data_IF_921893121139
#
_entry.id   IF_921893121139
#
_cell.length_a   1.000
_cell.length_b   1.000
_cell.length_c   1.000
_cell.angle_alpha   90.00
_cell.angle_beta   90.00
_cell.angle_gamma   90.00
#
_symmetry.space_group_name_H-M   'P 1'
#
loop_
_entity.id
_entity.type
_entity.pdbx_description
1 polymer ?
#
# COMPACT_ATOMS: atom_id res chain seq x y z
N UNK A 1 -0.86 15.16 -11.75
CA UNK A 1 -2.21 14.97 -10.48
C UNK A 1 -1.06 14.88 -9.28
N UNK A 2 -0.86 15.30 -8.47
CA UNK A 2 0.25 14.89 -7.50
C UNK A 2 -0.77 14.53 -6.12
N UNK A 3 -0.69 13.15 -5.95
CA UNK A 3 -1.46 12.57 -5.46
C UNK A 3 -0.44 11.55 -4.17
N UNK A 4 -0.66 12.09 -2.93
CA UNK A 4 0.46 11.20 -2.06
C UNK A 4 -0.34 10.45 -1.52
N UNK A 5 -0.15 8.97 -0.75
CA UNK A 5 -0.61 8.08 -0.20
C UNK A 5 0.12 8.06 1.21
N UNK A 6 -0.46 8.41 2.49
CA UNK A 6 0.13 7.58 3.64
C UNK A 6 -0.78 7.01 4.42
N UNK A 7 0.44 5.94 4.45
CA UNK A 7 -0.08 4.64 5.61
C UNK A 7 -0.12 5.05 6.90
N UNK A 8 -1.22 5.00 7.79
CA UNK A 8 -1.06 4.47 9.29
C UNK A 8 -1.52 3.01 9.30
N UNK A 9 -0.92 2.41 10.16
CA UNK A 9 -1.11 0.84 10.79
C UNK A 9 -2.04 1.21 11.87
N UNK A 10 -3.11 0.42 11.91
CA UNK A 10 -4.07 0.74 12.94
C UNK A 10 -4.56 -0.85 13.37
N UNK A 11 -4.68 -1.37 15.04
CA UNK A 11 -4.96 -2.54 15.33
C UNK A 11 -6.61 -2.38 15.39
N UNK A 12 -7.27 -3.44 14.41
CA UNK A 12 -8.77 -3.12 14.23
C UNK A 12 -9.31 -4.40 15.17
N UNK A 13 -9.88 -4.93 16.20
CA UNK A 13 -10.34 -6.01 16.31
C UNK A 13 -9.05 -6.93 16.62
N UNK A 14 -9.41 -7.75 15.98
CA UNK A 14 -8.13 -9.72 16.18
C UNK A 14 -7.68 -9.78 14.51
N UNK A 15 -7.44 -7.96 14.32
CA UNK A 15 -6.49 -7.82 12.98
C UNK A 15 -5.94 -6.75 13.17
N UNK A 16 -5.19 -6.44 11.86
CA UNK A 16 -3.99 -4.88 11.54
C UNK A 16 -4.99 -4.69 10.37
N UNK A 17 -5.09 -3.21 10.59
CA UNK A 17 -5.99 -2.52 9.31
C UNK A 17 -4.69 -1.30 8.74
N UNK A 18 -4.55 -1.11 7.01
CA UNK A 18 -3.72 0.11 7.09
C UNK A 18 -4.56 0.80 6.64
N UNK A 19 -4.92 2.62 7.30
CA UNK A 19 -5.37 3.39 7.03
C UNK A 19 -4.39 4.16 6.34
N UNK A 20 -4.60 4.22 4.94
CA UNK A 20 -4.44 5.14 3.88
C UNK A 20 -4.81 6.53 3.16
N UNK A 21 -4.35 7.78 3.70
CA UNK A 21 -4.98 8.64 2.99
C UNK A 21 -4.38 9.27 2.05
N UNK A 22 -5.38 9.09 0.97
CA UNK A 22 -4.62 9.68 -0.67
C UNK A 22 -4.68 10.96 -0.99
N UNK A 23 -4.22 12.18 -1.03
CA UNK A 23 -4.74 13.54 -1.19
C UNK A 23 -3.93 13.97 -2.29
N UNK A 24 -4.54 14.60 -3.06
CA UNK A 24 -4.49 15.65 -3.94
C UNK A 24 -3.48 16.98 -3.61
N UNK A 25 -2.54 17.23 -3.59
CA UNK A 25 -1.26 17.82 -3.55
C UNK A 25 -1.33 19.09 -4.33
N UNK A 26 -1.67 18.81 -5.76
CA UNK A 26 -1.80 19.86 -6.53
C UNK A 26 -2.76 20.88 -6.66
N UNK A 27 -2.68 21.73 -7.40
CA UNK A 27 -3.67 23.07 -7.19
C UNK A 27 -4.82 22.59 -8.61
N UNK A 28 -4.88 21.51 -9.17
CA UNK A 28 -5.86 21.45 -9.91
C UNK A 28 -6.40 19.79 -9.83
N UNK A 29 -7.82 19.62 -10.29
CA UNK A 29 -8.36 18.27 -9.67
C UNK A 29 -7.64 17.25 -10.26
N UNK A 30 -7.43 16.23 -9.42
CA UNK A 30 -7.34 14.73 -9.77
C UNK A 30 -8.52 13.91 -10.78
N UNK A 31 -8.08 13.26 -11.58
CA UNK A 31 -8.94 12.01 -12.24
C UNK A 31 -9.56 11.21 -11.38
N UNK A 32 -10.49 10.33 -11.62
CA UNK A 32 -10.17 8.82 -10.73
C UNK A 32 -9.46 8.02 -11.21
N UNK A 33 -8.72 7.40 -10.52
CA UNK A 33 -7.55 6.82 -10.79
C UNK A 33 -7.43 5.69 -9.40
N UNK A 34 -6.83 4.95 -9.36
CA UNK A 34 -6.26 3.43 -8.63
C UNK A 34 -5.32 3.45 -8.07
N UNK A 35 -5.37 3.00 -6.71
CA UNK A 35 -4.92 2.79 -5.51
C UNK A 35 -4.23 1.74 -5.43
N UNK A 36 -3.06 1.56 -5.90
CA UNK A 36 -2.68 -0.39 -5.45
C UNK A 36 -1.86 -0.70 -4.19
N UNK A 37 -2.01 -1.33 -3.38
CA UNK A 37 -1.31 -1.77 -2.52
C UNK A 37 -0.30 -2.89 -2.27
N UNK A 38 0.87 -3.09 -2.78
CA UNK A 38 1.57 -4.43 -3.01
C UNK A 38 2.20 -4.89 -1.65
N UNK A 39 1.81 -5.84 -1.05
CA UNK A 39 2.88 -6.90 -0.26
C UNK A 39 4.02 -7.64 -0.34
N UNK A 40 4.92 -7.69 -0.14
CA UNK A 40 6.02 -8.44 -0.55
C UNK A 40 6.87 -8.87 0.90
N UNK A 41 7.35 -10.13 0.55
CA UNK A 41 7.94 -10.46 1.76
C UNK A 41 8.83 -12.33 1.53
N UNK A 42 9.45 -12.84 2.26
CA UNK A 42 10.44 -14.20 1.97
C UNK A 42 9.38 -15.02 2.49
N UNK A 43 9.59 -16.02 1.84
CA UNK A 43 9.51 -17.56 2.65
C UNK A 43 10.47 -18.08 3.15
N UNK A 44 11.26 -17.70 2.56
CA UNK A 44 13.04 -18.82 2.57
C UNK A 44 14.44 -18.12 2.49
N UNK A 45 15.45 -18.25 3.11
CA UNK A 45 16.77 -18.14 2.47
C UNK A 45 17.39 -18.24 1.37
N UNK A 46 16.80 -19.54 0.62
CA UNK A 46 16.98 -20.24 0.08
C UNK A 46 16.39 -20.02 -1.63
N UNK A 47 14.92 -19.74 -1.65
CA UNK A 47 14.39 -19.64 -2.33
C UNK A 47 13.67 -17.94 -2.81
N UNK A 48 14.54 -17.71 -4.22
CA UNK A 48 13.99 -16.15 -4.55
C UNK A 48 12.39 -15.82 -4.63
N UNK A 49 11.36 -16.71 -4.06
CA UNK A 49 10.23 -16.70 -4.02
C UNK A 49 9.96 -15.68 -3.07
N UNK A 50 10.02 -14.67 -3.68
CA UNK A 50 9.75 -13.51 -3.01
C UNK A 50 7.94 -13.78 -3.23
N UNK A 51 7.18 -13.92 -2.60
CA UNK A 51 5.37 -13.79 -2.50
C UNK A 51 5.21 -12.07 -2.82
N UNK A 52 3.94 -12.50 -3.21
CA UNK A 52 3.86 -10.70 -3.57
C UNK A 52 2.26 -10.91 -3.68
N UNK A 53 1.23 -10.26 -2.85
CA UNK A 53 0.23 -9.75 -3.14
C UNK A 53 0.03 -8.51 -3.34
N UNK A 54 -0.96 -8.37 -3.99
CA UNK A 54 -1.87 -6.99 -4.65
C UNK A 54 -3.21 -6.77 -4.68
N UNK A 55 -3.69 -5.97 -3.66
CA UNK A 55 -4.76 -5.10 -3.80
C UNK A 55 -4.99 -3.73 -4.47
N UNK A 56 -5.79 -3.70 -4.83
CA UNK A 56 -6.36 -2.46 -6.08
C UNK A 56 -7.59 -1.91 -5.24
N UNK A 57 -7.69 -0.39 -5.25
CA UNK A 57 -8.85 0.25 -4.89
C UNK A 57 -8.92 1.70 -5.80
N UNK A 58 -10.34 1.90 -6.46
CA UNK A 58 -10.98 2.61 -7.54
C UNK A 58 -10.54 4.09 -6.51
N UNK A 59 -10.46 4.97 -6.63
CA UNK A 59 -10.25 6.42 -6.23
C UNK A 59 -11.08 7.49 -6.83
N UNK A 60 -11.65 7.86 -6.48
CA UNK A 60 -13.04 8.94 -7.41
C UNK A 60 -12.50 10.26 -7.34
N UNK A 61 -12.12 10.97 -8.35
CA UNK A 61 -11.91 12.43 -8.50
C UNK A 61 -12.12 12.93 -7.82
N UNK A 62 -10.79 13.83 -7.23
CA UNK A 62 -10.51 14.61 -6.20
C UNK A 62 -10.59 16.06 -6.52
N UNK A 63 -11.01 17.23 -5.87
CA UNK A 63 -10.85 18.31 -5.91
C UNK A 63 -9.02 18.97 -5.64
N UNK A 64 -8.98 19.87 -5.64
CA UNK A 64 -7.90 20.43 -5.30
C UNK A 64 -7.58 20.27 -3.64
N UNK A 65 -6.46 19.87 -2.97
CA UNK A 65 -6.45 19.44 -1.71
C UNK A 65 -7.71 18.52 -1.52
N UNK A 66 -8.31 17.78 -2.26
CA UNK A 66 -9.21 16.46 -1.17
C UNK A 66 -8.19 15.46 -0.70
N UNK A 67 -8.88 14.78 -0.14
CA UNK A 67 -8.77 13.33 0.43
C UNK A 67 -9.47 12.53 0.05
N UNK A 68 -9.08 11.06 -0.18
CA UNK A 68 -9.74 9.94 0.09
C UNK A 68 -9.52 8.85 0.75
N UNK A 69 -10.07 8.14 1.78
CA UNK A 69 -9.37 7.21 2.79
C UNK A 69 -9.75 6.10 2.70
N UNK A 70 -8.94 5.21 2.30
CA UNK A 70 -9.05 3.76 1.90
C UNK A 70 -8.29 2.67 3.31
N UNK A 71 -9.22 2.30 3.99
CA UNK A 71 -9.10 0.96 5.15
C UNK A 71 -9.02 -0.29 4.16
N UNK A 72 -7.79 -0.36 4.40
CA UNK A 72 -7.36 -2.08 3.50
C UNK A 72 -6.62 -3.09 5.04
N UNK A 73 -7.89 -3.71 5.40
CA UNK A 73 -7.34 -5.20 5.86
C UNK A 73 -5.64 -5.59 5.59
N UNK A 74 -4.94 -6.01 6.24
CA UNK A 74 -3.18 -6.81 6.26
C UNK A 74 -4.14 -8.43 6.36
N UNK A 75 -3.47 -9.22 5.05
CA UNK A 75 -4.05 -10.36 5.11
C UNK A 75 -2.57 -10.67 5.38
N UNK A 76 -3.37 -10.72 7.11
CA UNK A 76 -2.10 -11.83 7.61
C UNK A 76 -2.13 -13.64 8.04
N UNK A 77 -3.08 -14.11 7.40
CA UNK A 77 -2.92 -15.24 6.87
C UNK A 77 -2.50 -15.85 5.89
N UNK A 78 -2.23 -14.53 5.16
CA UNK A 78 -1.29 -14.91 3.90
C UNK A 78 0.20 -14.84 4.14
N UNK A 79 0.45 -13.75 5.16
CA UNK A 79 1.51 -13.11 5.38
C UNK A 79 2.20 -14.06 6.80
N UNK A 80 2.90 -15.05 6.01
CA UNK A 80 3.41 -16.02 7.17
C UNK A 80 5.22 -15.74 7.51
N UNK A 81 5.32 -16.17 8.39
CA UNK A 81 6.75 -16.01 8.92
C UNK A 81 7.37 -17.89 8.91
N UNK A 82 8.23 -17.70 8.30
CA UNK A 82 8.98 -19.02 8.23
C UNK A 82 10.39 -19.20 8.97
N UNK A 83 10.50 -19.01 10.03
CA UNK A 83 11.72 -18.82 11.17
C UNK A 83 12.19 -20.24 11.05
N UNK A 84 13.82 -20.23 10.66
CA UNK A 84 14.72 -18.89 10.65
C UNK A 84 14.78 -18.53 9.14
N UNK A 85 14.06 -19.14 8.11
CA UNK A 85 14.37 -18.75 7.10
C UNK A 85 13.75 -17.86 5.97
N UNK A 86 12.62 -16.77 6.51
CA UNK A 86 11.79 -15.73 6.07
C UNK A 86 12.21 -14.71 6.52
N UNK A 87 11.47 -14.10 5.75
CA UNK A 87 11.64 -12.48 6.58
C UNK A 87 10.81 -12.20 8.00
N UNK A 88 11.23 -11.31 8.52
CA UNK A 88 10.46 -11.18 9.84
C UNK A 88 9.53 -9.73 9.58
N UNK A 89 9.33 -9.17 8.44
CA UNK A 89 8.78 -7.96 7.42
C UNK A 89 7.82 -7.79 6.09
N UNK A 90 6.91 -7.87 6.43
CA UNK A 90 7.00 -7.52 4.70
C UNK A 90 6.28 -5.97 4.67
N UNK A 91 7.24 -5.81 3.35
CA UNK A 91 7.10 -4.32 2.61
C UNK A 91 5.67 -4.29 2.00
N UNK A 92 5.59 -3.01 2.40
CA UNK A 92 4.28 -2.19 1.52
C UNK A 92 4.72 -1.52 0.87
N UNK A 93 4.32 -1.05 -0.69
CA UNK A 93 4.31 -0.18 -1.28
C UNK A 93 3.21 -0.07 -1.66
N UNK A 94 2.59 1.43 -1.65
CA UNK A 94 1.29 2.52 -2.20
C UNK A 94 1.86 2.57 -3.32
N UNK A 95 1.09 2.70 -4.33
CA UNK A 95 0.95 3.60 -5.60
C UNK A 95 -0.63 4.08 -5.70
N UNK A 96 0.13 5.12 -5.90
CA UNK A 96 -1.67 5.93 -6.96
C UNK A 96 -1.42 6.00 -8.25
N UNK A 97 -2.14 5.95 -8.91
CA UNK A 97 -2.60 6.12 -10.45
C UNK A 97 -0.82 5.39 -11.29
N UNK A 98 -1.26 3.81 -10.83
CA UNK A 98 -0.33 3.51 -11.52
C UNK A 98 -0.56 3.00 -12.72
N UNK A 99 -1.59 3.02 -12.96
CA UNK A 99 -1.60 2.88 -14.93
C UNK A 99 -1.40 4.31 -15.45
N UNK A 100 -0.63 5.31 -15.02
CA UNK A 100 0.04 6.14 -15.81
C UNK A 100 -0.89 7.27 -16.54
N UNK A 101 -2.36 6.76 -16.38
CA UNK A 101 -3.57 8.10 -17.01
C UNK A 101 -3.22 9.08 -16.99
N UNK A 102 -2.66 10.10 -16.15
CA UNK A 102 -2.62 11.17 -16.00
C UNK A 102 -1.03 11.63 -16.43
N UNK A 103 -1.00 12.89 -17.36
CA UNK A 103 0.46 13.56 -17.55
C UNK A 103 1.09 13.99 -16.11
N UNK A 104 1.77 13.69 -15.04
CA UNK A 104 1.95 13.85 -13.75
C UNK A 104 3.48 14.97 -13.91
N UNK A 105 3.30 16.34 -13.20
CA UNK A 105 4.67 16.72 -13.17
C UNK A 105 6.09 16.70 -12.14
N UNK A 106 5.37 15.46 -11.64
CA UNK A 106 6.18 14.73 -10.29
C UNK A 106 5.88 13.35 -9.95
N UNK A 107 6.20 12.93 -10.78
CA UNK A 107 5.67 11.05 -10.75
C UNK A 107 6.19 10.59 -9.39
N UNK A 108 7.39 11.02 -8.60
CA UNK A 108 8.12 10.36 -7.02
C UNK A 108 7.23 10.26 -6.42
N UNK A 109 5.85 11.62 -5.82
CA UNK A 109 5.17 11.63 -5.20
C UNK A 109 3.89 10.63 -4.96
N UNK A 110 4.13 10.24 -5.92
CA UNK A 110 2.68 9.15 -6.14
C UNK A 110 2.82 7.26 -5.61
N UNK A 111 4.01 7.05 -4.63
CA UNK A 111 4.47 6.14 -4.38
C UNK A 111 5.15 6.44 -2.96
N UNK A 112 4.46 5.50 -1.77
CA UNK A 112 4.85 5.47 -0.24
C UNK A 112 5.44 3.57 0.22
N UNK A 113 6.40 3.55 0.52
CA UNK A 113 6.93 2.41 1.13
C UNK A 113 6.23 2.68 2.47
N UNK A 114 6.31 1.20 3.73
CA UNK A 114 6.41 1.31 4.64
C UNK A 114 6.82 -0.16 4.89
N UNK A 115 7.15 -0.53 6.12
CA UNK A 115 7.17 -2.24 6.68
C UNK A 115 6.66 -2.24 8.21
N UNK A 116 6.03 -3.66 7.95
CA UNK A 116 5.06 -3.91 9.39
C UNK A 116 5.50 -5.57 9.62
N UNK A 117 5.99 -5.37 11.11
CA UNK A 117 6.50 -6.90 11.07
C UNK A 117 5.11 -8.14 10.63
N UNK A 118 5.96 -9.28 10.29
CA UNK A 118 4.96 -10.61 10.34
C UNK A 118 4.69 -10.74 11.52
N UNK A 119 3.15 -11.26 11.82
CA UNK A 119 3.02 -11.60 13.23
C UNK A 119 2.70 -13.20 13.23
N UNK A 120 3.41 -13.92 13.90
CA UNK A 120 2.95 -15.38 13.98
C UNK A 120 1.67 -15.41 14.86
N UNK A 121 0.88 -15.84 14.00
CA UNK A 121 -0.54 -16.85 14.28
C UNK A 121 -0.28 -17.39 14.83
N UNK A 122 -0.19 -18.26 16.20
CA UNK A 122 -0.29 -19.70 16.96
C UNK A 122 -1.46 -20.44 17.13
#
# INVERSE_FOLDING_TARGET
MRVAPNPALETAGNGRRLRIVVQNTGEGSARACQLTIRYDWRVDHESATATRLEETFPIDALSPSGQWVVLATVPDERIRRNPPFGSSQVRITLTADAAQTTTDADRTNNSQNTQISIIDRR
#
